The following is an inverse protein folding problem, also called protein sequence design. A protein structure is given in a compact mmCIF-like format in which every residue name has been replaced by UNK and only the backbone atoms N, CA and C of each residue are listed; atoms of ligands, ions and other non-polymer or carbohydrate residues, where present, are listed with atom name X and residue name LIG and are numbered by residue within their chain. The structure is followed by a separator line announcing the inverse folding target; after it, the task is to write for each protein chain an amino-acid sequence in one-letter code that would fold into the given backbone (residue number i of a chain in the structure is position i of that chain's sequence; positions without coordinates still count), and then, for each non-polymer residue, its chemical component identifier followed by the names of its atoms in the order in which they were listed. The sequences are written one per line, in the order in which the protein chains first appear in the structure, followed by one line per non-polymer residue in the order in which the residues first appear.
data_IF_233581368620
#
_entry.id   IF_233581368620
#
_cell.length_a   1.000
_cell.length_b   1.000
_cell.length_c   1.000
_cell.angle_alpha   90.00
_cell.angle_beta   90.00
_cell.angle_gamma   90.00
#
_symmetry.space_group_name_H-M   'P 1'
#
loop_
_entity.id
_entity.type
_entity.pdbx_description
1 polymer ?
#
# COMPACT_ATOMS: atom_id res chain seq x y z
N UNK A 1 15.17 -34.57 12.08
CA UNK A 1 15.82 -34.02 10.78
C UNK A 1 14.59 -33.82 10.09
N UNK A 2 14.69 -32.59 9.26
CA UNK A 2 14.08 -31.96 8.11
C UNK A 2 14.08 -32.67 6.76
N UNK A 3 12.99 -32.68 6.01
CA UNK A 3 13.45 -32.95 4.37
C UNK A 3 14.02 -32.20 3.80
N UNK A 4 14.70 -30.60 4.17
CA UNK A 4 15.02 -29.49 3.59
C UNK A 4 17.06 -29.83 4.53
N UNK A 5 16.56 -30.57 5.91
CA UNK A 5 18.09 -30.84 5.87
C UNK A 5 18.77 -31.80 5.31
N UNK A 6 17.90 -32.91 4.81
CA UNK A 6 18.48 -34.50 4.44
C UNK A 6 18.81 -33.54 2.57
N UNK A 7 17.66 -32.68 2.12
CA UNK A 7 18.17 -32.27 0.68
C UNK A 7 19.57 -31.72 0.61
N UNK A 8 19.68 -30.69 2.13
CA UNK A 8 21.36 -30.18 1.96
C UNK A 8 22.31 -30.93 1.62
N UNK A 9 22.52 -31.86 2.33
CA UNK A 9 23.27 -33.36 1.98
C UNK A 9 23.85 -33.42 0.60
N UNK A 10 22.63 -33.16 -0.36
CA UNK A 10 23.17 -33.31 -1.74
C UNK A 10 23.40 -32.46 -2.11
N UNK A 11 23.61 -31.26 -1.83
CA UNK A 11 23.83 -29.73 -2.59
C UNK A 11 25.51 -30.01 -2.45
N UNK A 12 25.47 -29.15 -3.73
CA UNK A 12 27.36 -29.25 -4.18
C UNK A 12 27.80 -27.76 -4.13
N UNK A 13 28.62 -27.17 -3.52
CA UNK A 13 29.43 -25.86 -3.49
C UNK A 13 31.00 -25.98 -4.12
N UNK A 14 30.86 -25.61 -5.40
CA UNK A 14 32.47 -25.53 -5.84
C UNK A 14 32.87 -27.10 -6.21
N UNK A 15 31.82 -27.77 -6.49
CA UNK A 15 31.88 -29.00 -7.19
C UNK A 15 32.15 -29.93 -5.56
N UNK A 16 31.75 -29.54 -3.85
CA UNK A 16 32.57 -30.56 -2.88
C UNK A 16 30.69 -30.68 -2.19
N UNK A 17 30.47 -31.61 -1.96
CA UNK A 17 29.36 -31.60 -1.38
C UNK A 17 29.55 -30.93 0.30
N UNK A 18 27.91 -30.45 0.58
CA UNK A 18 28.00 -29.50 1.73
C UNK A 18 27.31 -30.81 3.05
N UNK A 19 28.84 -30.82 4.21
CA UNK A 19 28.44 -31.65 5.36
C UNK A 19 27.63 -30.74 6.41
N UNK A 20 27.95 -29.08 6.62
CA UNK A 20 27.21 -28.70 7.23
C UNK A 20 26.64 -27.04 6.88
N UNK A 21 25.98 -26.08 7.31
CA UNK A 21 25.85 -24.80 7.17
C UNK A 21 26.98 -24.20 8.50
N UNK A 22 26.88 -22.89 8.61
CA UNK A 22 27.42 -21.89 9.73
C UNK A 22 26.40 -22.27 10.84
N UNK A 23 27.15 -22.40 11.93
CA UNK A 23 25.77 -23.00 13.19
C UNK A 23 24.49 -22.09 12.94
N UNK A 24 24.51 -20.66 12.57
CA UNK A 24 23.08 -19.74 12.69
C UNK A 24 21.98 -20.27 11.98
N UNK A 25 22.33 -20.79 10.83
CA UNK A 25 21.32 -21.23 9.61
C UNK A 25 21.06 -22.51 9.63
N UNK A 26 19.06 -22.49 9.09
CA UNK A 26 18.53 -23.49 9.79
C UNK A 26 17.76 -23.64 8.35
N UNK A 27 18.16 -24.81 7.22
CA UNK A 27 16.76 -25.14 6.07
C UNK A 27 15.44 -25.36 6.71
N UNK A 28 14.80 -24.57 5.41
CA UNK A 28 13.22 -24.15 5.71
C UNK A 28 12.79 -25.35 4.80
N UNK A 29 12.62 -24.72 3.54
CA UNK A 29 12.03 -25.57 2.50
C UNK A 29 12.65 -25.43 1.64
N UNK A 30 12.36 -26.76 0.25
CA UNK A 30 12.78 -27.16 -0.79
C UNK A 30 12.03 -26.49 -1.96
N UNK A 31 11.86 -25.91 -2.44
CA UNK A 31 10.93 -25.26 -3.16
C UNK A 31 10.85 -25.75 -4.84
N UNK A 32 10.30 -26.80 -5.88
CA UNK A 32 10.61 -27.00 -7.00
C UNK A 32 10.37 -25.81 -7.76
N UNK A 33 11.14 -24.48 -8.68
CA UNK A 33 10.35 -23.96 -9.45
C UNK A 33 10.55 -24.66 -10.76
N UNK A 34 11.11 -25.26 -11.51
CA UNK A 34 11.16 -26.00 -12.33
C UNK A 34 11.59 -27.23 -12.36
N UNK A 35 11.75 -28.30 -13.63
CA UNK A 35 12.70 -29.41 -13.22
C UNK A 35 14.56 -29.65 -13.23
N UNK A 36 14.61 -28.22 -13.31
CA UNK A 36 16.19 -28.16 -13.53
C UNK A 36 15.97 -26.68 -12.29
N UNK A 37 15.67 -26.25 -11.98
CA UNK A 37 15.47 -25.43 -10.97
C UNK A 37 14.99 -25.30 -9.39
N UNK A 38 15.76 -25.54 -8.37
CA UNK A 38 15.53 -25.91 -7.10
C UNK A 38 15.86 -24.65 -6.40
N UNK A 39 14.35 -24.38 -5.31
CA UNK A 39 15.24 -23.31 -4.26
C UNK A 39 15.62 -24.12 -3.26
N UNK A 40 16.29 -23.48 -2.51
CA UNK A 40 16.61 -24.19 -1.01
C UNK A 40 16.56 -22.95 -0.21
N UNK A 41 15.36 -22.76 1.11
CA UNK A 41 15.31 -21.49 1.78
C UNK A 41 16.05 -21.48 2.86
N UNK A 42 16.58 -20.77 3.90
CA UNK A 42 16.93 -20.94 5.26
C UNK A 42 16.43 -19.52 6.09
N UNK A 43 16.50 -19.87 7.01
CA UNK A 43 16.15 -18.80 8.29
C UNK A 43 17.08 -18.87 9.43
N UNK A 44 17.93 -17.59 10.10
CA UNK A 44 18.51 -17.43 10.88
C UNK A 44 17.67 -17.14 12.03
N UNK A 45 17.34 -17.94 13.05
CA UNK A 45 16.27 -18.01 14.07
C UNK A 45 16.42 -16.91 14.81
N UNK A 46 17.86 -16.60 15.40
CA UNK A 46 17.82 -15.93 16.17
C UNK A 46 17.69 -14.18 16.01
N UNK A 47 17.93 -13.79 14.63
CA UNK A 47 17.84 -12.40 13.99
C UNK A 47 16.43 -12.32 13.32
N UNK A 48 15.71 -13.50 12.80
CA UNK A 48 14.56 -13.51 12.17
C UNK A 48 15.06 -13.57 10.24
N UNK A 49 16.21 -13.47 9.90
CA UNK A 49 17.08 -13.37 8.69
C UNK A 49 16.68 -14.51 7.85
N UNK A 50 15.71 -14.60 6.55
CA UNK A 50 16.07 -15.46 5.72
C UNK A 50 16.83 -15.19 4.73
N UNK A 51 17.07 -16.18 4.27
CA UNK A 51 17.86 -16.69 2.86
C UNK A 51 17.39 -17.81 1.80
N UNK A 52 18.12 -17.44 0.44
CA UNK A 52 17.71 -18.28 -0.71
C UNK A 52 19.05 -18.94 -1.28
N UNK A 53 19.07 -20.09 -1.79
CA UNK A 53 19.77 -20.47 -2.67
C UNK A 53 18.91 -21.27 -4.02
N UNK A 54 19.47 -20.56 -4.82
CA UNK A 54 19.05 -20.96 -6.16
C UNK A 54 20.19 -22.67 -6.83
N UNK A 55 19.15 -23.51 -7.26
CA UNK A 55 20.09 -24.43 -7.23
C UNK A 55 19.86 -25.16 -8.98
N UNK A 56 20.60 -26.13 -9.51
CA UNK A 56 20.96 -26.15 -10.91
C UNK A 56 19.90 -28.14 -10.90
N UNK A 57 19.75 -28.72 -11.85
CA UNK A 57 19.11 -29.89 -11.95
C UNK A 57 20.27 -31.29 -11.30
N UNK A 58 21.35 -30.53 -11.07
CA UNK A 58 22.52 -31.70 -10.70
C UNK A 58 22.81 -30.83 -8.93
N UNK A 59 21.87 -29.89 -7.97
CA UNK A 59 21.96 -29.70 -7.12
C UNK A 59 23.08 -29.19 -6.76
N UNK A 60 23.73 -27.84 -7.81
CA UNK A 60 24.61 -27.56 -7.82
C UNK A 60 24.30 -25.88 -7.38
N UNK A 61 25.02 -24.99 -5.87
CA UNK A 61 25.13 -24.11 -6.03
C UNK A 61 25.17 -22.85 -6.86
N UNK A 62 23.98 -22.26 -7.39
CA UNK A 62 24.06 -20.91 -8.61
C UNK A 62 24.44 -19.90 -8.07
N UNK A 63 23.82 -19.59 -7.03
CA UNK A 63 23.84 -17.61 -6.00
C UNK A 63 22.84 -17.61 -5.27
N UNK A 64 22.15 -16.92 -4.74
CA UNK A 64 21.92 -16.49 -2.89
C UNK A 64 20.83 -15.70 -3.51
N UNK A 65 21.16 -15.09 -4.55
CA UNK A 65 20.10 -13.72 -4.89
C UNK A 65 19.73 -13.56 -6.52
N UNK A 66 18.50 -13.89 -6.96
CA UNK A 66 18.50 -13.81 -8.64
C UNK A 66 18.97 -13.04 -9.44
N UNK A 67 19.15 -11.50 -9.02
CA UNK A 67 20.46 -10.77 -9.81
C UNK A 67 21.32 -11.47 -9.87
N UNK A 68 22.25 -12.57 -8.95
CA UNK A 68 23.42 -12.79 -8.91
C UNK A 68 24.03 -13.99 -8.93
N UNK A 69 22.72 -15.10 -9.88
CA UNK A 69 22.83 -16.23 -9.94
C UNK A 69 23.86 -16.40 -10.82
N UNK A 70 25.08 -17.23 -10.69
CA UNK A 70 25.92 -18.00 -11.62
C UNK A 70 25.35 -19.45 -11.94
N UNK A 71 25.90 -19.54 -13.61
CA UNK A 71 25.87 -21.08 -14.07
C UNK A 71 24.38 -20.97 -14.33
N UNK A 72 22.75 -19.72 -13.54
CA UNK A 72 21.83 -20.32 -13.93
C UNK A 72 21.48 -18.88 -15.03
N UNK A 73 20.90 -18.83 -15.61
CA UNK A 73 19.89 -16.98 -16.16
C UNK A 73 18.75 -16.63 -15.02
N UNK A 74 18.86 -14.83 -14.88
CA UNK A 74 17.74 -14.69 -14.13
C UNK A 74 16.18 -15.35 -14.75
N UNK A 75 16.45 -15.00 -16.30
CA UNK A 75 15.41 -14.74 -17.37
C UNK A 75 14.81 -16.80 -16.94
N UNK A 76 16.04 -17.73 -16.96
CA UNK A 76 15.00 -18.71 -16.55
C UNK A 76 14.11 -19.33 -15.51
N UNK A 77 14.73 -18.64 -14.52
CA UNK A 77 14.15 -18.76 -13.08
C UNK A 77 13.12 -17.98 -13.31
N UNK A 78 12.94 -16.61 -13.70
CA UNK A 78 11.54 -15.77 -13.82
C UNK A 78 10.55 -16.65 -14.93
N UNK A 79 11.32 -16.93 -16.09
CA UNK A 79 10.22 -17.88 -16.94
C UNK A 79 9.55 -18.86 -16.23
N UNK A 80 10.32 -19.73 -15.45
CA UNK A 80 9.71 -20.64 -14.22
C UNK A 80 8.49 -20.16 -13.67
N UNK A 81 8.35 -19.18 -12.85
CA UNK A 81 7.58 -18.69 -12.38
C UNK A 81 6.71 -17.56 -13.03
N UNK A 82 6.91 -17.07 -14.19
CA UNK A 82 6.14 -16.32 -14.68
C UNK A 82 4.44 -16.42 -15.34
N UNK A 83 4.21 -17.70 -15.35
CA UNK A 83 2.87 -18.15 -15.75
C UNK A 83 1.80 -17.73 -14.04
N UNK A 84 2.55 -18.17 -12.86
CA UNK A 84 2.15 -17.79 -11.93
C UNK A 84 1.99 -16.44 -11.41
N UNK A 85 2.49 -15.54 -11.55
CA UNK A 85 2.57 -13.93 -11.33
C UNK A 85 1.77 -13.11 -12.37
N UNK A 86 1.93 -13.59 -13.83
CA UNK A 86 0.65 -12.67 -14.40
C UNK A 86 -0.67 -13.91 -14.58
N UNK A 87 -1.06 -14.81 -13.52
CA UNK A 87 -2.00 -15.46 -13.56
C UNK A 87 -2.41 -14.65 -11.98
N UNK A 88 -2.17 -14.19 -11.38
CA UNK A 88 -1.73 -13.73 -10.27
C UNK A 88 -2.55 -11.80 -10.37
N UNK A 89 -1.49 -11.19 -11.28
CA UNK A 89 -1.52 -10.01 -11.82
C UNK A 89 -2.68 -9.88 -12.57
N UNK A 90 -3.19 -10.94 -13.06
CA UNK A 90 -4.75 -10.94 -13.85
C UNK A 90 -6.07 -11.17 -13.36
N UNK A 91 -5.84 -12.20 -12.07
CA UNK A 91 -6.73 -12.88 -11.36
C UNK A 91 -6.77 -12.12 -9.73
N UNK A 92 -5.58 -12.44 -8.61
CA UNK A 92 -5.66 -12.10 -7.71
C UNK A 92 -5.93 -10.73 -7.42
N UNK A 93 -5.31 -9.94 -8.21
CA UNK A 93 -5.60 -8.31 -8.02
C UNK A 93 -7.11 -8.00 -8.54
N UNK A 94 -7.52 -8.61 -9.36
CA UNK A 94 -9.42 -8.56 -10.24
C UNK A 94 -10.23 -8.37 -8.73
N UNK A 95 -11.82 -7.94 -9.18
CA UNK A 95 -12.61 -7.83 -8.48
C UNK A 95 -12.78 -9.40 -7.59
N UNK A 96 -12.90 -10.01 -8.22
CA UNK A 96 -13.04 -12.02 -8.04
C UNK A 96 -11.59 -12.85 -8.63
N UNK A 97 -11.25 -12.67 -7.33
CA UNK A 97 -10.01 -13.62 -7.21
C UNK A 97 -9.73 -15.08 -7.77
N UNK A 98 -9.39 -15.60 -8.25
CA UNK A 98 -9.13 -17.09 -8.95
C UNK A 98 -8.18 -17.51 -8.14
N UNK A 99 -8.00 -19.00 -7.75
CA UNK A 99 -7.36 -19.92 -6.76
C UNK A 99 -6.22 -20.39 -8.27
N UNK A 100 -5.05 -19.81 -7.79
CA UNK A 100 -3.51 -19.98 -8.45
C UNK A 100 -3.41 -21.84 -8.57
N UNK A 101 -3.75 -22.36 -9.90
CA UNK A 101 -3.37 -23.50 -10.18
C UNK A 101 -1.49 -24.14 -9.75
N UNK A 102 -1.42 -25.05 -9.69
CA UNK A 102 0.34 -25.78 -9.71
C UNK A 102 1.44 -24.98 -9.40
N UNK A 103 1.10 -23.98 -8.20
CA UNK A 103 2.09 -23.54 -7.84
C UNK A 103 2.66 -24.05 -6.83
N UNK A 104 4.25 -24.17 -6.20
CA UNK A 104 3.94 -24.95 -4.98
C UNK A 104 3.76 -24.23 -3.86
N UNK A 105 3.97 -24.65 -2.80
CA UNK A 105 3.52 -24.35 -1.07
C UNK A 105 5.00 -23.42 -1.39
N UNK A 106 5.00 -22.19 -1.09
CA UNK A 106 6.17 -21.54 -1.43
C UNK A 106 6.16 -20.04 -0.24
N UNK A 107 7.45 -19.96 0.67
CA UNK A 107 7.51 -19.38 1.68
C UNK A 107 7.73 -18.10 1.04
N UNK A 108 6.61 -17.37 2.54
CA UNK A 108 6.62 -15.77 1.99
C UNK A 108 7.65 -14.77 1.59
N UNK A 109 8.97 -14.84 1.94
CA UNK A 109 10.09 -14.40 1.99
C UNK A 109 10.78 -14.45 0.19
N UNK A 110 10.32 -16.52 -0.12
CA UNK A 110 11.00 -16.38 -1.49
C UNK A 110 9.96 -16.00 -2.69
N UNK A 111 8.55 -16.24 -2.16
CA UNK A 111 7.36 -15.72 -3.15
C UNK A 111 7.89 -13.43 -3.13
N UNK A 112 7.91 -13.16 -2.34
CA UNK A 112 7.69 -11.72 -2.12
C UNK A 112 9.25 -11.43 -3.10
N UNK A 113 10.65 -12.08 -3.07
CA UNK A 113 11.90 -11.51 -3.84
C UNK A 113 11.60 -12.41 -5.21
N UNK A 114 10.69 -13.03 -5.42
CA UNK A 114 10.30 -13.51 -6.73
C UNK A 114 9.31 -12.44 -7.66
N UNK A 115 8.37 -12.33 -6.65
CA UNK A 115 7.27 -11.68 -7.26
C UNK A 115 7.81 -10.21 -7.49
N UNK A 116 8.98 -9.86 -6.62
CA UNK A 116 10.04 -8.14 -6.60
C UNK A 116 10.27 -8.56 -7.73
N UNK A 117 11.20 -9.49 -8.33
CA UNK A 117 12.26 -9.58 -9.10
C UNK A 117 11.50 -9.61 -10.85
N UNK A 118 9.93 -10.12 -10.46
CA UNK A 118 9.58 -10.09 -11.57
C UNK A 118 8.21 -8.76 -12.22
N UNK A 119 8.38 -8.46 -11.35
CA UNK A 119 7.31 -7.34 -11.39
C UNK A 119 8.31 -6.23 -11.55
N UNK A 120 9.24 -5.76 -11.30
CA UNK A 120 10.26 -4.75 -12.14
C UNK A 120 10.33 -5.03 -13.52
N UNK A 121 10.35 -6.02 -13.95
CA UNK A 121 10.32 -6.62 -15.76
C UNK A 121 9.13 -6.24 -16.32
N UNK A 122 7.68 -6.49 -15.59
CA UNK A 122 6.63 -7.16 -16.15
C UNK A 122 5.62 -5.25 -15.82
N UNK A 123 5.78 -5.19 -14.38
CA UNK A 123 4.82 -3.58 -14.60
C UNK A 123 5.54 -2.47 -14.49
N UNK A 124 6.23 -2.41 -15.80
CA UNK A 124 6.84 -1.10 -16.21
C UNK A 124 5.88 -0.23 -16.49
N UNK A 125 4.18 -0.51 -16.42
CA UNK A 125 3.46 0.98 -17.23
C UNK A 125 2.92 1.51 -15.40
N UNK A 126 3.34 0.99 -14.90
CA UNK A 126 3.11 1.63 -13.19
C UNK A 126 3.22 2.70 -12.75
N UNK A 127 2.41 3.60 -12.99
CA UNK A 127 2.58 5.01 -12.55
C UNK A 127 2.99 5.46 -10.88
N UNK A 128 3.87 5.81 -10.50
CA UNK A 128 4.17 6.17 -8.99
C UNK A 128 3.98 7.33 -9.11
N UNK A 129 3.20 8.58 -7.99
CA UNK A 129 2.80 9.64 -7.89
C UNK A 129 3.10 9.79 -6.32
N UNK A 130 4.19 11.46 -6.42
CA UNK A 130 4.02 11.53 -4.81
C UNK A 130 2.59 12.26 -4.62
N UNK A 131 2.70 12.21 -3.17
CA UNK A 131 1.21 12.57 -2.41
C UNK A 131 0.91 14.24 -2.92
N UNK A 132 2.20 14.96 -2.75
CA UNK A 132 1.90 16.33 -2.90
C UNK A 132 1.47 16.78 -4.83
N UNK A 133 2.02 15.69 -5.85
CA UNK A 133 1.79 16.08 -7.02
C UNK A 133 0.80 15.56 -7.24
N UNK A 134 -0.24 14.44 -6.67
CA UNK A 134 -1.61 14.31 -6.75
C UNK A 134 -2.41 15.24 -6.64
N UNK A 135 -2.10 16.03 -5.84
CA UNK A 135 -3.00 17.39 -5.46
C UNK A 135 -3.47 18.70 -6.84
N UNK A 136 -2.29 18.07 -8.01
CA UNK A 136 -2.07 19.20 -8.78
C UNK A 136 -3.02 18.67 -10.32
N UNK A 137 -3.11 17.47 -10.11
CA UNK A 137 -3.45 16.72 -11.83
C UNK A 137 -5.84 16.61 -11.45
N UNK A 138 -6.43 17.16 -12.07
CA UNK A 138 -7.63 17.01 -11.80
C UNK A 138 -7.77 16.02 -11.49
N UNK A 139 -7.80 14.87 -12.75
CA UNK A 139 -7.70 13.32 -13.09
C UNK A 139 -6.47 12.27 -13.01
N UNK A 140 -6.29 11.47 -12.22
CA UNK A 140 -5.19 10.58 -12.37
C UNK A 140 -5.30 9.56 -12.91
N UNK A 141 -6.41 8.88 -13.53
CA UNK A 141 -6.42 7.83 -13.93
C UNK A 141 -7.79 7.98 -14.71
N UNK A 142 -8.39 7.58 -15.73
CA UNK A 142 -9.75 6.34 -15.81
C UNK A 142 -9.91 5.36 -15.59
N UNK A 143 -10.70 4.79 -15.41
CA UNK A 143 -11.18 3.20 -15.04
C UNK A 143 -12.75 3.00 -16.05
N UNK A 144 -12.63 2.06 -17.14
CA UNK A 144 -13.94 2.63 -17.91
C UNK A 144 -14.19 3.72 -17.91
N UNK A 145 -16.03 3.65 -17.15
CA UNK A 145 -16.38 5.59 -17.45
C UNK A 145 -16.35 6.27 -16.24
N UNK A 146 -15.59 5.63 -15.35
CA UNK A 146 -15.47 6.29 -14.26
C UNK A 146 -14.01 6.81 -13.72
N UNK A 147 -13.28 8.21 -13.62
CA UNK A 147 -12.20 8.86 -13.08
C UNK A 147 -11.73 8.60 -11.89
N UNK A 148 -10.38 8.41 -11.49
CA UNK A 148 -9.75 8.65 -10.45
C UNK A 148 -9.63 10.00 -9.82
N UNK A 149 -10.14 10.89 -9.42
CA UNK A 149 -9.92 12.19 -9.15
C UNK A 149 -8.84 12.38 -8.01
N UNK A 150 -7.65 13.42 -8.01
CA UNK A 150 -7.23 13.52 -6.71
C UNK A 150 -7.77 14.30 -5.60
N UNK A 151 -9.16 15.07 -5.91
CA UNK A 151 -9.84 14.85 -4.61
C UNK A 151 -10.78 13.75 -3.61
N UNK A 152 -10.48 12.92 -4.51
CA UNK A 152 -10.66 11.07 -4.19
C UNK A 152 -9.68 10.56 -3.45
N UNK A 153 -8.48 10.97 -4.23
CA UNK A 153 -7.34 10.07 -3.52
C UNK A 153 -6.86 10.99 -2.28
N UNK A 154 -6.63 12.20 -2.66
CA UNK A 154 -6.69 12.89 -1.23
C UNK A 154 -7.43 12.89 0.12
N UNK A 155 -8.62 12.23 -0.41
CA UNK A 155 -9.60 11.74 0.46
C UNK A 155 -9.74 10.19 1.64
N UNK A 156 -9.20 9.62 0.77
CA UNK A 156 -8.71 8.53 1.58
C UNK A 156 -7.37 8.36 1.46
N UNK A 157 -6.54 8.65 1.53
CA UNK A 157 -4.74 9.26 1.82
C UNK A 157 -4.90 10.13 3.69
N UNK A 158 -6.09 10.43 3.40
CA UNK A 158 -6.75 10.90 5.08
C UNK A 158 -6.82 10.07 5.73
N UNK A 159 -7.37 8.80 5.21
CA UNK A 159 -8.12 7.80 5.94
C UNK A 159 -6.70 7.04 7.49
N UNK A 160 -7.25 7.02 8.36
CA UNK A 160 -6.89 6.47 9.89
C UNK A 160 -7.29 5.29 10.09
N UNK A 161 -5.99 4.19 10.44
CA UNK A 161 -6.78 3.00 11.13
C UNK A 161 -6.96 2.73 12.60
N UNK A 162 -7.85 2.38 12.72
CA UNK A 162 -9.06 2.39 13.84
C UNK A 162 -8.89 0.85 14.53
N UNK A 163 -9.60 0.61 15.40
CA UNK A 163 -9.36 -0.53 15.76
C UNK A 163 -10.33 -1.95 15.75
N UNK A 164 -11.19 -0.93 15.18
CA UNK A 164 -12.19 -2.14 14.09
C UNK A 164 -11.81 -2.26 12.77
N UNK A 165 -12.74 -3.15 11.36
CA UNK A 165 -12.50 -3.42 10.51
C UNK A 165 -12.24 -1.73 9.25
N UNK A 166 -11.05 -1.81 9.16
CA UNK A 166 -11.49 -0.23 8.19
C UNK A 166 -12.30 -0.02 7.56
N UNK A 167 -13.15 1.02 7.13
CA UNK A 167 -14.23 1.25 5.96
C UNK A 167 -13.92 2.93 5.29
N UNK A 168 -13.63 2.91 4.29
CA UNK A 168 -13.78 4.02 3.67
C UNK A 168 -14.48 4.36 2.18
N UNK A 169 -14.27 5.77 1.52
CA UNK A 169 -15.70 5.80 0.61
C UNK A 169 -14.18 5.41 -0.35
N UNK A 170 -15.18 4.76 -1.64
CA UNK A 170 -14.22 4.13 -2.84
C UNK A 170 -14.01 5.25 -3.56
N UNK A 171 -12.81 5.50 -4.25
CA UNK A 171 -12.08 6.49 -5.00
C UNK A 171 -12.53 6.74 -6.51
N UNK A 172 -13.78 5.77 -6.81
CA UNK A 172 -14.36 6.12 -7.43
C UNK A 172 -16.26 6.79 -7.87
N UNK A 173 -16.90 5.94 -6.94
CA UNK A 173 -18.08 5.92 -6.49
C UNK A 173 -18.80 6.68 -5.35
N UNK A 174 -17.71 6.96 -4.61
CA UNK A 174 -17.71 7.95 -2.71
C UNK A 174 -18.96 7.09 -2.08
N UNK A 175 -19.18 5.40 -2.71
CA UNK A 175 -19.41 4.26 -1.50
C UNK A 175 -18.58 3.82 -0.51
N UNK A 176 -19.35 3.76 1.01
CA UNK A 176 -18.52 3.75 1.79
C UNK A 176 -18.13 1.84 1.90
N UNK A 177 -16.84 1.59 1.29
CA UNK A 177 -16.46 0.02 1.50
C UNK A 177 -16.14 -0.42 2.78
N UNK A 178 -16.37 -1.75 2.97
CA UNK A 178 -15.01 -2.12 4.30
C UNK A 178 -14.31 -2.89 3.61
N UNK A 179 -13.35 -2.88 4.32
CA UNK A 179 -11.73 -3.74 3.77
C UNK A 179 -12.35 -5.25 4.03
N UNK A 180 -12.07 -6.04 2.96
CA UNK A 180 -12.39 -7.36 2.70
C UNK A 180 -11.13 -8.24 3.20
N UNK A 181 -10.32 -7.83 3.43
CA UNK A 181 -9.13 -8.71 3.88
C UNK A 181 -8.16 -7.74 4.53
N UNK A 182 -7.17 -8.38 5.36
CA UNK A 182 -6.14 -7.09 5.64
C UNK A 182 -4.66 -8.32 6.05
N UNK A 183 -3.76 -7.90 5.74
CA UNK A 183 -2.27 -9.05 6.28
C UNK A 183 -1.14 -8.01 6.27
N UNK A 184 -0.58 -8.34 6.86
CA UNK A 184 1.02 -7.86 6.78
C UNK A 184 1.76 -8.66 6.92
N UNK A 185 3.09 -7.66 5.96
CA UNK A 185 3.80 -8.48 4.94
C UNK A 185 5.15 -7.45 5.26
N UNK A 186 6.71 -7.32 5.38
CA UNK A 186 7.79 -6.64 5.39
C UNK A 186 7.21 -5.38 6.52
N UNK A 187 6.81 -5.61 7.45
CA UNK A 187 6.18 -4.16 8.27
C UNK A 187 5.06 -3.56 7.79
N UNK A 188 4.67 -3.62 6.72
CA UNK A 188 3.27 -3.00 5.72
C UNK A 188 1.95 -3.78 6.34
N UNK A 189 1.20 -2.87 6.92
CA UNK A 189 -0.02 -3.55 7.11
C UNK A 189 -1.21 -2.84 5.70
N UNK A 190 -1.47 -3.92 5.16
CA UNK A 190 -1.87 -3.82 3.46
C UNK A 190 -3.43 -3.81 3.74
N UNK A 191 -4.47 -3.02 3.30
CA UNK A 191 -5.96 -3.78 3.17
C UNK A 191 -6.34 -3.56 2.05
N UNK A 192 -7.22 -4.96 1.33
CA UNK A 192 -7.67 -4.43 0.13
C UNK A 192 -9.29 -4.10 0.66
N UNK A 193 -9.61 -3.41 -0.84
CA UNK A 193 -10.72 -2.90 -1.18
C UNK A 193 -11.60 -3.27 -2.67
N UNK A 194 -12.49 -3.22 -2.61
CA UNK A 194 -13.71 -3.78 -3.85
C UNK A 194 -14.57 -3.00 -4.00
N UNK A 195 -15.13 -1.96 -5.07
CA UNK A 195 -15.46 -1.19 -5.35
C UNK A 195 -16.51 -2.32 -6.48
N UNK A 196 -17.64 -2.43 -5.75
CA UNK A 196 -18.96 -3.69 -6.93
C UNK A 196 -18.93 -2.94 -8.17
N UNK A 197 -19.58 -1.20 -7.75
CA UNK A 197 -20.50 -0.66 -8.47
C UNK A 197 -18.89 -0.17 -10.14
N UNK A 198 -18.02 -0.19 -9.32
CA UNK A 198 -17.00 0.44 -10.43
C UNK A 198 -15.85 -1.01 -11.25
N UNK A 199 -16.43 -2.21 -10.36
CA UNK A 199 -16.13 -3.34 -10.34
C UNK A 199 -14.15 -3.29 -10.30
N UNK A 200 -13.45 -2.63 -9.28
CA UNK A 200 -12.44 -2.34 -8.85
C UNK A 200 -11.89 -2.51 -8.02
N UNK A 201 -10.64 -2.78 -8.01
CA UNK A 201 -10.18 -3.13 -6.66
C UNK A 201 -9.13 -1.90 -6.02
N UNK A 202 -8.37 -2.23 -4.91
CA UNK A 202 -7.39 -0.64 -4.54
C UNK A 202 -7.23 -1.15 -2.76
N UNK A 203 -5.77 -0.97 -2.58
CA UNK A 203 -4.89 -1.59 -1.49
C UNK A 203 -4.80 -0.12 -0.60
N UNK A 204 -4.93 0.05 0.29
CA UNK A 204 -4.27 0.69 1.42
C UNK A 204 -3.03 0.74 2.15
N UNK A 205 -1.87 0.80 2.11
CA UNK A 205 -0.50 0.18 2.81
C UNK A 205 -0.40 1.01 4.11
N UNK A 206 0.08 0.76 5.23
CA UNK A 206 0.37 1.73 6.02
C UNK A 206 1.88 0.71 6.70
N UNK A 207 2.90 1.61 7.40
CA UNK A 207 4.26 1.43 7.98
C UNK A 207 3.43 0.86 9.55
N UNK A 208 3.67 -0.55 10.25
CA UNK A 208 3.09 -0.82 11.50
C UNK A 208 3.30 0.19 12.54
N UNK A 209 4.76 0.80 12.32
CA UNK A 209 5.14 1.91 13.02
C UNK A 209 4.60 3.27 13.23
N UNK A 210 4.37 3.45 12.12
CA UNK A 210 3.53 4.64 11.52
C UNK A 210 1.95 5.07 10.89
N UNK A 211 1.32 4.44 11.82
CA UNK A 211 -0.46 4.29 11.29
C UNK A 211 -0.54 5.90 11.52
N UNK A 212 -0.33 6.82 12.22
CA UNK A 212 -0.31 8.26 11.79
C UNK A 212 0.17 8.71 10.68
N UNK A 213 0.58 8.25 9.54
CA UNK A 213 0.74 8.94 8.68
C UNK A 213 -0.21 8.51 7.61
N UNK A 214 0.35 9.28 6.16
CA UNK A 214 -0.86 8.55 5.16
C UNK A 214 -0.52 7.24 4.76
N UNK A 215 -1.42 6.75 4.30
CA UNK A 215 -1.19 5.56 3.72
C UNK A 215 -0.53 5.36 2.29
N UNK A 216 0.30 4.39 1.63
CA UNK A 216 0.26 4.25 0.19
C UNK A 216 -0.71 3.77 -0.22
N UNK A 217 -1.38 4.37 -1.36
CA UNK A 217 -2.40 3.91 -2.69
C UNK A 217 -2.28 3.13 -3.67
N UNK A 218 -3.07 1.80 -3.69
CA UNK A 218 -2.35 1.75 -5.13
C UNK A 218 -3.58 0.56 -5.38
N UNK A 219 -3.63 0.77 -7.02
CA UNK A 219 -5.02 0.45 -7.89
C UNK A 219 -4.23 -0.13 -9.09
N UNK A 220 -4.06 -1.26 -8.95
CA UNK A 220 -3.89 -2.04 -9.85
C UNK A 220 -4.71 -2.04 -11.75
N UNK A 221 -5.73 -2.13 -11.55
CA UNK A 221 -6.78 -1.62 -12.45
C UNK A 221 -6.23 -0.29 -13.43
N UNK A 222 -6.13 0.55 -12.44
CA UNK A 222 -5.11 1.66 -13.76
C UNK A 222 -3.77 1.63 -13.53
N UNK A 223 -3.36 1.22 -12.81
CA UNK A 223 -1.28 0.71 -12.64
C UNK A 223 -0.86 2.05 -12.12
N UNK A 224 -1.69 2.43 -11.52
CA UNK A 224 -1.18 3.40 -10.44
C UNK A 224 -0.75 3.23 -8.91
N UNK A 225 0.25 4.10 -8.35
CA UNK A 225 0.44 4.23 -7.26
C UNK A 225 0.72 5.22 -6.33
N UNK A 226 0.11 6.18 -5.70
CA UNK A 226 0.30 6.95 -5.32
C UNK A 226 0.79 6.88 -3.67
N UNK A 227 1.69 7.99 -3.30
CA UNK A 227 2.79 7.45 -2.09
C UNK A 227 3.85 8.48 -2.18
N UNK A 228 4.32 8.31 -0.70
CA UNK A 228 5.52 9.65 -0.37
C UNK A 228 6.69 8.94 0.03
N UNK A 229 6.50 7.50 0.24
CA UNK A 229 7.57 6.28 0.85
C UNK A 229 8.45 5.56 -0.24
N UNK A 230 9.67 5.97 0.50
CA UNK A 230 10.91 5.60 -0.75
C UNK A 230 10.60 4.29 -1.30
N UNK A 231 9.90 2.81 -0.54
CA UNK A 231 9.89 1.84 -1.12
C UNK A 231 8.55 1.54 -1.60
N UNK A 232 7.71 2.70 -1.68
CA UNK A 232 6.30 2.45 -2.32
C UNK A 232 5.89 1.78 -3.39
N UNK A 233 7.19 1.79 -4.28
CA UNK A 233 7.50 0.72 -6.00
C UNK A 233 7.27 -0.51 -5.34
N UNK A 234 7.51 -1.21 -4.17
CA UNK A 234 7.71 -2.34 -4.21
C UNK A 234 6.27 -3.07 -3.55
N UNK A 235 5.27 -2.05 -3.49
CA UNK A 235 3.92 -3.01 -2.69
C UNK A 235 2.83 -3.39 -3.79
N UNK A 236 2.79 -4.01 -5.17
CA UNK A 236 2.35 -4.79 -6.08
C UNK A 236 3.06 -6.12 -5.64
N UNK A 237 4.42 -5.96 -5.19
CA UNK A 237 5.10 -6.90 -5.25
C UNK A 237 5.11 -7.79 -3.81
N UNK A 238 4.66 -6.96 -3.02
CA UNK A 238 4.61 -7.71 -1.95
C UNK A 238 3.20 -8.57 -1.78
N UNK A 239 2.32 -8.03 -1.70
CA UNK A 239 0.93 -8.03 -2.40
C UNK A 239 0.44 -9.45 -2.72
N UNK A 240 1.24 -9.50 -4.16
CA UNK A 240 1.69 -10.66 -5.05
C UNK A 240 2.27 -11.97 -4.81
N UNK A 241 3.43 -11.27 -3.60
CA UNK A 241 4.13 -12.44 -2.78
C UNK A 241 3.38 -13.15 -2.06
N UNK A 242 2.34 -12.25 -1.02
CA UNK A 242 1.70 -12.85 0.08
C UNK A 242 0.83 -13.43 -0.99
N UNK A 243 -0.07 -12.94 -2.10
CA UNK A 243 -1.21 -14.50 -2.61
C UNK A 243 -0.59 -15.62 -2.82
N UNK A 244 1.36 -15.54 -3.63
CA UNK A 244 0.98 -16.42 -3.91
C UNK A 244 1.53 -17.57 -2.62
N UNK A 245 2.32 -17.26 -1.41
CA UNK A 245 2.38 -17.91 -0.16
C UNK A 245 1.08 -17.81 0.37
N UNK A 246 0.14 -17.03 0.57
CA UNK A 246 -1.21 -17.56 1.29
C UNK A 246 -2.39 -17.79 0.18
N UNK A 247 -2.42 -19.04 -0.36
CA UNK A 247 -3.55 -19.03 -1.55
C UNK A 247 -5.00 -19.03 -0.85
N UNK A 248 -5.17 -19.27 0.85
CA UNK A 248 -6.97 -19.20 0.95
C UNK A 248 -6.88 -18.02 1.18
N UNK A 249 -6.54 -16.61 0.29
CA UNK A 249 -6.87 -15.45 0.22
C UNK A 249 -8.19 -15.49 -0.13
N UNK A 250 -8.75 -16.16 -1.73
CA UNK A 250 -9.53 -16.15 -2.32
C UNK A 250 -10.86 -16.44 -1.19
N UNK A 251 -10.69 -17.36 -0.40
CA UNK A 251 -11.59 -17.81 0.06
C UNK A 251 -12.06 -16.84 1.02
N UNK A 252 -10.84 -16.15 1.88
CA UNK A 252 -11.06 -14.90 2.61
C UNK A 252 -11.71 -13.67 2.13
N UNK A 253 -11.67 -13.97 0.49
CA UNK A 253 -11.99 -12.53 -0.07
C UNK A 253 -13.79 -12.99 -0.48
N UNK A 254 -13.98 -13.99 -0.79
CA UNK A 254 -14.61 -14.17 -1.08
C UNK A 254 -16.22 -14.07 -0.06
N UNK A 255 -15.56 -15.11 0.96
CA UNK A 255 -16.19 -15.00 2.46
C UNK A 255 -16.41 -13.54 2.62
N UNK A 256 -15.77 -12.67 2.47
CA UNK A 256 -16.06 -11.11 3.04
C UNK A 256 -17.06 -9.96 2.88
N UNK A 257 -17.88 -9.78 4.32
CA UNK A 257 -19.51 -9.36 4.12
C UNK A 257 -19.14 -8.03 3.28
N UNK A 258 -19.93 -7.86 2.29
CA UNK A 258 -20.11 -6.17 1.88
C UNK A 258 -20.50 -5.30 2.69
N UNK A 259 -20.45 -4.25 3.36
CA UNK A 259 -20.49 -2.94 3.85
C UNK A 259 -21.93 -2.63 3.26
N UNK A 260 -22.68 -2.76 4.45
CA UNK A 260 -24.42 -2.44 4.55
C UNK A 260 -24.48 -1.21 5.03
N UNK A 261 -25.66 -0.55 4.47
CA UNK A 261 -26.44 0.81 5.53
C UNK A 261 -26.63 0.25 7.01
N UNK A 262 -27.13 -0.74 7.55
CA UNK A 262 -27.09 -1.46 8.46
C UNK A 262 -26.35 -0.95 9.25
N UNK A 263 -24.70 -1.39 9.35
CA UNK A 263 -23.64 -1.41 9.78
C UNK A 263 -23.47 -0.30 9.89
N UNK A 264 -23.60 1.16 9.53
CA UNK A 264 -23.44 2.55 9.92
C UNK A 264 -24.47 3.18 11.63
N UNK A 265 -24.92 1.97 12.02
CA UNK A 265 -25.51 2.15 13.66
C UNK A 265 -26.56 3.01 13.36
N UNK A 266 -27.34 3.53 12.44
CA UNK A 266 -28.30 4.56 11.66
C UNK A 266 -30.01 3.68 12.43
N UNK A 267 -29.82 2.22 12.37
CA UNK A 267 -31.02 1.32 12.82
C UNK A 267 -31.12 1.52 14.22
N UNK A 268 -30.07 1.23 15.12
CA UNK A 268 -29.79 1.71 16.50
C UNK A 268 -29.73 3.29 16.77
N UNK A 269 -29.70 3.86 16.33
CA UNK A 269 -29.88 5.09 16.53
C UNK A 269 -31.43 5.43 16.34
N UNK A 270 -32.27 4.65 15.23
CA UNK A 270 -33.93 5.22 15.25
C UNK A 270 -34.55 4.64 16.06
N UNK A 271 -33.85 3.69 17.04
CA UNK A 271 -34.95 2.77 18.23
C UNK A 271 -34.36 3.09 19.42
N UNK A 272 -33.84 4.75 19.86
CA UNK A 272 -34.08 5.46 20.28
C UNK A 272 -34.77 6.78 20.64
N UNK A 273 -35.89 6.33 20.04
CA UNK A 273 -37.20 7.66 19.93
C UNK A 273 -38.39 6.64 20.46
N UNK A 274 -38.57 7.23 21.98
CA UNK A 274 -39.93 7.08 22.54
C UNK A 274 -40.04 5.76 23.14
N UNK A 275 -39.42 5.59 24.45
CA UNK A 275 -39.90 5.02 25.90
C UNK A 275 -41.16 6.26 26.64
N UNK A 276 -42.38 6.16 26.17
CA UNK A 276 -43.06 7.10 26.92
C UNK A 276 -43.24 6.85 28.46
N UNK A 277 -42.44 5.49 29.27
CA UNK A 277 -42.43 5.36 29.86
C UNK A 277 -41.49 5.33 31.59
N UNK A 278 -41.42 6.95 31.15
CA UNK A 278 -40.20 7.67 32.59
C UNK A 278 -40.83 8.77 32.72
N UNK A 279 -41.72 8.77 33.09
CA UNK A 279 -42.29 9.59 34.02
C UNK A 279 -42.12 9.44 35.45
N UNK A 280 -41.40 10.13 36.05
CA UNK A 280 -40.90 9.62 37.07
C UNK A 280 -39.80 11.01 37.78
N UNK A 281 -40.07 12.03 38.06
CA UNK A 281 -39.21 13.04 39.04
C UNK A 281 -37.73 13.35 37.96
N UNK A 282 -38.20 13.77 37.14
CA UNK A 282 -37.05 15.36 36.67
C UNK A 282 -37.36 16.11 38.20
N UNK A 283 -36.01 16.71 38.94
CA UNK A 283 -36.51 17.58 39.80
C UNK A 283 -36.46 18.76 39.53
N UNK A 284 -36.77 19.96 39.87
CA UNK A 284 -37.42 21.42 39.64
C UNK A 284 -36.01 22.30 39.12
N UNK A 285 -36.54 22.89 38.08
CA UNK A 285 -35.29 23.54 37.35
C UNK A 285 -34.25 24.73 38.25
N UNK A 286 -33.53 25.16 38.02
CA UNK A 286 -33.19 26.32 39.13
C UNK A 286 -33.48 27.33 38.20
N UNK A 287 -34.21 28.59 38.74
CA UNK A 287 -34.19 29.61 37.84
C UNK A 287 -33.57 30.77 37.49
N UNK A 288 -33.33 30.54 36.37
CA UNK A 288 -32.94 32.12 35.28
C UNK A 288 -31.76 32.72 36.32
N UNK A 289 -30.53 32.44 35.24
CA UNK A 289 -29.89 33.84 34.90
C UNK A 289 -28.41 32.77 33.59
N UNK A 290 -28.40 34.18 32.93
CA UNK A 290 -27.95 33.80 31.26
C UNK A 290 -27.80 32.44 30.97
N UNK A 291 -28.48 32.89 29.73
CA UNK A 291 -28.63 32.93 28.19
C UNK A 291 -27.22 33.50 27.83
N UNK A 292 -26.03 32.68 27.47
CA UNK A 292 -25.19 33.06 26.74
C UNK A 292 -23.79 32.70 27.13
N UNK A 293 -23.69 31.30 26.52
CA UNK A 293 -22.56 30.89 26.16
C UNK A 293 -21.98 30.22 25.03
N UNK A 294 -22.26 31.39 23.95
CA UNK A 294 -21.42 31.56 22.56
C UNK A 294 -20.09 30.87 23.15
N UNK A 295 -19.73 30.39 22.58
CA UNK A 295 -18.01 29.43 22.27
C UNK A 295 -16.76 30.79 22.24
N UNK A 296 -16.23 30.72 22.77
CA UNK A 296 -15.01 31.96 22.97
C UNK A 296 -14.12 31.79 21.56
N UNK A 297 -14.57 30.83 20.91
CA UNK A 297 -13.66 30.51 19.63
C UNK A 297 -14.11 31.48 18.62
N UNK A 298 -15.76 31.40 18.91
CA UNK A 298 -16.67 32.11 17.92
C UNK A 298 -16.42 33.44 18.17
N UNK A 299 -16.61 34.28 19.09
CA UNK A 299 -16.27 35.73 19.46
C UNK A 299 -14.77 35.91 18.52
N UNK A 300 -13.78 35.42 18.74
CA UNK A 300 -12.55 35.37 18.52
C UNK A 300 -12.56 36.05 16.77
N UNK A 301 -13.02 34.69 16.15
CA UNK A 301 -13.35 35.02 14.60
C UNK A 301 -14.20 36.52 14.13
N UNK A 302 -15.25 37.09 15.46
CA UNK A 302 -16.31 37.91 14.97
C UNK A 302 -15.32 39.03 14.35
N UNK A 303 -14.51 39.23 15.79
CA UNK A 303 -14.08 40.84 15.77
C UNK A 303 -12.70 40.75 14.99
N UNK A 304 -12.20 40.04 13.72
CA UNK A 304 -11.38 40.23 13.05
C UNK A 304 -11.94 39.61 11.52
N UNK A 305 -12.76 40.19 10.65
CA UNK A 305 -13.24 39.91 9.94
C UNK A 305 -12.11 40.38 8.76
N UNK A 306 -11.79 39.27 8.60
CA UNK A 306 -10.33 39.98 7.87
C UNK A 306 -11.16 40.27 5.71
N UNK A 307 -10.89 42.04 6.31
CA UNK A 307 -11.38 42.34 5.03
C UNK A 307 -10.68 41.91 3.69
N UNK A 308 -11.88 41.66 2.82
CA UNK A 308 -11.52 41.13 1.55
C UNK A 308 -11.09 42.86 0.91
N UNK A 309 -10.22 43.38 0.20
CA UNK A 309 -9.48 44.54 -0.29
C UNK A 309 -10.58 44.56 -2.05
N UNK A 310 -11.62 45.30 -1.68
CA UNK A 310 -12.31 45.58 -3.00
C UNK A 310 -11.84 46.21 -4.08
N UNK A 311 -11.48 46.71 -5.08
CA UNK A 311 -10.57 47.24 -6.41
C UNK A 311 -11.58 48.58 -6.67
N UNK A 312 -10.73 49.68 -6.85
CA UNK A 312 -10.85 50.83 -7.60
C UNK A 312 -10.13 52.01 -7.64
N UNK A 313 -8.96 52.18 -8.35
CA UNK A 313 -8.28 53.10 -9.03
C UNK A 313 -8.60 54.96 -9.11
N UNK A 314 -7.57 54.83 -8.91
CA UNK A 314 -7.10 56.47 -9.71
C UNK A 314 -6.51 57.83 -9.11
N UNK A 315 -5.60 57.65 -8.49
CA UNK A 315 -4.83 59.29 -8.80
C UNK A 315 -3.18 59.22 -8.72
N UNK A 316 -2.29 58.77 -9.54
CA UNK A 316 -2.31 60.34 -10.30
C UNK A 316 -0.75 60.70 -10.14
N UNK A 317 0.26 60.35 -10.45
CA UNK A 317 1.63 61.20 -10.61
C UNK A 317 2.84 61.02 -9.47
N UNK A 318 3.92 61.31 -9.41
CA UNK A 318 5.26 61.42 -8.87
C UNK A 318 5.98 60.01 -8.37
N UNK A 319 6.68 59.59 -8.42
CA UNK A 319 7.77 59.96 -9.40
C UNK A 319 8.61 58.67 -10.53
N UNK A 320 9.31 59.34 -11.22
CA UNK A 320 10.36 59.35 -12.02
C UNK A 320 11.77 58.33 -11.32
N UNK A 321 12.26 57.46 -12.20
CA UNK A 321 13.56 56.82 -11.95
C UNK A 321 13.64 55.88 -11.31
N UNK A 322 14.48 54.62 -11.40
CA UNK A 322 15.35 54.21 -11.43
C UNK A 322 15.21 53.00 -12.15
N UNK A 323 15.57 52.41 -13.34
CA UNK A 323 16.42 51.37 -13.92
C UNK A 323 17.68 51.33 -13.95
N UNK A 324 18.26 50.04 -13.58
CA UNK A 324 19.72 50.02 -13.83
C UNK A 324 20.38 50.02 -12.70
N UNK A 325 20.28 48.89 -11.46
CA UNK A 325 21.29 48.57 -10.43
C UNK A 325 21.68 47.44 -10.16
N UNK A 326 20.85 46.02 -10.66
CA UNK A 326 20.81 45.08 -10.12
C UNK A 326 21.70 43.73 -11.22
N UNK A 327 21.84 44.64 -12.66
CA UNK A 327 22.61 43.71 -13.67
C UNK A 327 24.09 44.27 -13.48
N UNK A 328 24.37 45.24 -12.57
CA UNK A 328 25.83 45.52 -12.61
C UNK A 328 26.45 45.08 -11.54
N UNK A 329 25.88 44.16 -10.46
CA UNK A 329 25.84 43.37 -9.64
C UNK A 329 26.55 42.27 -9.36
N UNK A 330 25.79 41.39 -10.59
CA UNK A 330 26.42 40.28 -11.31
C UNK A 330 27.67 39.84 -12.22
N UNK A 331 28.15 41.35 -12.79
CA UNK A 331 29.30 40.55 -13.31
C UNK A 331 31.02 41.41 -12.85
N UNK A 332 31.07 41.86 -11.36
CA UNK A 332 31.70 41.59 -10.57
C UNK A 332 32.50 40.19 -9.92
N UNK A 333 32.20 39.44 -10.15
CA UNK A 333 31.96 38.16 -9.40
C UNK A 333 32.71 37.09 -10.09
N UNK A 334 33.10 36.93 -11.22
CA UNK A 334 33.41 35.90 -12.58
C UNK A 334 34.89 36.77 -12.82
N UNK A 335 35.42 37.57 -11.91
CA UNK A 335 37.29 38.02 -12.47
C UNK A 335 37.94 37.70 -11.17
N UNK A 336 37.52 36.44 -9.97
CA UNK A 336 38.98 36.78 -9.50
C UNK A 336 38.69 35.39 -8.84
N UNK A 337 39.35 34.37 -9.23
CA UNK A 337 40.70 33.40 -8.90
C UNK A 337 40.87 31.95 -9.38
#
# INVERSE_FOLDING_TARGET
MTAADDFLRSVRVGGETLSALYDQWTPQAVVPLADDITCLTFSDPLTGRNAVWYLDESHNYCGSHIEVVQRMRPDDILGAVALWFDELARNALSATPTLLRDAPAMPLFLATQLAAAWSVRVLMDLRQIQTSLAGQEQILAQIGQSSLSAKQIRRILGSRVGPETLVVLSPLTDIPLRAQISFVVDHQLIYRFHDPEADCVFYLAWWEKQLDKPPSFYCPKAAILVSDEAMAGMLPSLILGWYLSNPGHVASIAEALAFEARDYGLGTASSLQFDPATEAALPPPPSTASADMISESWAFLAQNPTRPASPAETRQEAEKKQTGRLFDKLRSYVKKK
#
